data_IF_541293942061
#
_entry.id   IF_541293942061
#
_cell.length_a   1.000
_cell.length_b   1.000
_cell.length_c   1.000
_cell.angle_alpha   90.00
_cell.angle_beta   90.00
_cell.angle_gamma   90.00
#
_symmetry.space_group_name_H-M   'P 1'
#
loop_
_entity.id
_entity.type
_entity.pdbx_description
1 polymer ?
#
# COMPACT_ATOMS: atom_id res chain seq x y z
N UNK A 1 47.85 33.03 -31.68
CA UNK A 1 46.13 32.73 -31.35
C UNK A 1 45.87 32.39 -30.18
N UNK A 2 44.42 33.43 -29.72
CA UNK A 2 43.89 32.93 -28.41
C UNK A 2 42.00 32.95 -28.24
N UNK A 3 41.77 31.83 -27.33
CA UNK A 3 40.26 31.54 -27.26
C UNK A 3 40.51 32.85 -26.20
N UNK A 4 39.48 33.67 -26.13
CA UNK A 4 39.65 34.96 -25.87
C UNK A 4 37.69 34.92 -25.17
N UNK A 5 37.06 34.54 -25.41
CA UNK A 5 35.60 34.33 -25.24
C UNK A 5 35.48 33.46 -23.74
N UNK A 6 34.49 33.67 -23.14
CA UNK A 6 34.19 32.42 -22.38
C UNK A 6 32.79 32.10 -22.55
N UNK A 7 32.46 32.29 -23.67
CA UNK A 7 30.68 32.07 -24.12
C UNK A 7 30.96 30.68 -25.28
N UNK A 8 30.36 29.41 -24.86
CA UNK A 8 30.46 28.86 -25.32
C UNK A 8 28.99 27.76 -26.21
N UNK A 9 28.23 28.57 -25.87
CA UNK A 9 26.45 28.29 -26.58
C UNK A 9 26.55 29.43 -26.56
N UNK A 10 25.01 29.40 -27.55
CA UNK A 10 23.65 30.54 -27.66
C UNK A 10 22.40 29.71 -27.78
N UNK A 11 21.69 30.84 -27.67
CA UNK A 11 20.38 30.52 -27.10
C UNK A 11 19.88 31.15 -28.20
N UNK A 12 18.01 30.88 -28.82
CA UNK A 12 17.48 31.88 -29.09
C UNK A 12 16.13 30.91 -29.65
N UNK A 13 14.89 31.84 -29.38
CA UNK A 13 13.52 31.10 -29.79
C UNK A 13 13.06 31.40 -31.47
N UNK A 14 12.26 30.50 -32.17
CA UNK A 14 12.20 30.87 -33.29
C UNK A 14 11.02 31.47 -33.58
N UNK A 15 10.70 32.39 -34.02
CA UNK A 15 9.52 33.07 -34.76
C UNK A 15 8.80 33.12 -36.04
N UNK A 16 8.95 31.33 -36.33
CA UNK A 16 8.44 30.68 -37.45
C UNK A 16 8.76 31.53 -38.86
N UNK A 17 10.12 32.42 -39.28
CA UNK A 17 10.51 32.83 -40.38
C UNK A 17 11.99 33.33 -40.52
N UNK A 18 12.72 33.15 -39.21
CA UNK A 18 13.94 33.11 -39.16
C UNK A 18 14.85 31.80 -39.42
N UNK A 19 15.70 31.67 -39.94
CA UNK A 19 16.32 30.68 -40.30
C UNK A 19 17.66 30.84 -40.13
N UNK A 20 18.91 31.69 -39.77
CA UNK A 20 19.62 31.98 -39.74
C UNK A 20 19.79 32.45 -38.24
N UNK A 21 20.55 31.59 -37.43
CA UNK A 21 21.27 32.26 -36.03
C UNK A 21 22.56 32.34 -36.28
N UNK A 22 22.69 33.19 -35.41
CA UNK A 22 24.14 33.43 -35.18
C UNK A 22 24.75 32.67 -33.89
N UNK A 23 26.27 32.03 -33.78
CA UNK A 23 26.75 32.02 -32.59
C UNK A 23 28.22 32.42 -32.29
N UNK A 24 28.43 33.17 -31.22
CA UNK A 24 29.49 34.20 -31.13
C UNK A 24 30.65 33.88 -30.49
N UNK A 25 31.32 32.16 -30.96
CA UNK A 25 32.65 31.40 -30.41
C UNK A 25 32.61 30.96 -31.94
N UNK A 26 34.22 30.89 -31.66
CA UNK A 26 35.52 30.24 -32.47
C UNK A 26 34.82 28.67 -32.18
N UNK A 27 34.66 27.82 -33.91
CA UNK A 27 34.89 26.27 -33.83
C UNK A 27 36.01 26.17 -34.68
N UNK A 28 36.43 25.30 -34.50
CA UNK A 28 37.90 24.52 -35.45
C UNK A 28 37.10 24.16 -36.55
N UNK A 29 36.09 22.75 -36.66
CA UNK A 29 35.44 22.50 -38.00
C UNK A 29 33.93 23.05 -37.50
N UNK A 30 33.25 22.62 -39.11
CA UNK A 30 32.05 22.62 -39.21
C UNK A 30 30.93 21.67 -38.32
N UNK A 31 31.81 20.56 -37.82
CA UNK A 31 31.49 19.20 -37.40
C UNK A 31 31.61 19.76 -35.85
N UNK A 32 32.25 20.67 -35.27
CA UNK A 32 31.97 20.83 -34.03
C UNK A 32 31.30 21.44 -32.87
N UNK A 33 30.14 21.27 -33.55
CA UNK A 33 28.75 21.97 -33.43
C UNK A 33 28.29 21.07 -32.92
N UNK A 34 26.83 21.48 -31.71
CA UNK A 34 25.92 20.64 -31.68
C UNK A 34 24.35 21.75 -31.48
N UNK A 35 24.07 21.17 -32.73
CA UNK A 35 22.49 22.19 -32.79
C UNK A 35 21.99 21.26 -31.97
N UNK A 36 20.80 21.64 -31.24
CA UNK A 36 19.54 21.07 -31.00
C UNK A 36 18.63 21.69 -31.03
N UNK A 37 17.24 21.75 -31.21
CA UNK A 37 15.78 22.29 -30.86
C UNK A 37 14.97 21.69 -29.73
N UNK A 38 14.22 22.86 -29.19
CA UNK A 38 13.04 22.08 -27.67
C UNK A 38 11.98 22.74 -28.73
N UNK A 39 11.05 21.82 -28.70
CA UNK A 39 9.34 22.11 -29.13
C UNK A 39 8.36 22.30 -28.06
N UNK A 40 7.61 23.08 -28.23
CA UNK A 40 6.32 23.40 -26.92
C UNK A 40 6.16 22.90 -26.31
N UNK A 41 5.95 21.46 -26.32
CA UNK A 41 6.02 19.79 -25.95
C UNK A 41 7.49 19.31 -24.89
N UNK A 42 8.85 20.08 -25.02
CA UNK A 42 9.89 20.09 -24.26
C UNK A 42 10.53 18.79 -25.00
N UNK A 43 10.23 18.05 -26.06
CA UNK A 43 11.09 17.41 -27.09
C UNK A 43 12.33 17.77 -27.26
N UNK A 44 13.42 17.27 -27.28
CA UNK A 44 14.43 17.62 -27.52
C UNK A 44 15.04 17.08 -28.75
N UNK A 45 15.09 17.85 -29.76
CA UNK A 45 16.16 16.77 -31.54
C UNK A 45 17.70 17.66 -31.38
N UNK A 46 18.15 16.84 -31.68
CA UNK A 46 19.63 17.15 -32.42
C UNK A 46 19.32 17.35 -34.04
N UNK A 47 20.04 18.29 -34.18
CA UNK A 47 19.59 18.62 -35.95
C UNK A 47 21.31 17.87 -36.58
N UNK A 48 20.84 17.48 -37.68
CA UNK A 48 22.09 16.96 -38.47
C UNK A 48 22.87 17.96 -39.65
N UNK A 49 23.84 18.00 -39.60
CA UNK A 49 24.67 18.87 -39.88
C UNK A 49 24.68 18.57 -41.95
N UNK A 50 24.25 19.28 -42.15
CA UNK A 50 24.21 19.02 -43.94
C UNK A 50 22.98 18.83 -44.46
N UNK A 51 21.85 18.06 -43.30
CA UNK A 51 20.61 17.65 -43.75
C UNK A 51 19.82 18.86 -43.15
N UNK A 52 19.98 19.07 -42.08
CA UNK A 52 18.76 19.99 -41.57
C UNK A 52 19.21 21.44 -41.56
N UNK A 53 20.79 21.84 -41.17
CA UNK A 53 21.51 22.87 -41.19
C UNK A 53 22.89 22.77 -41.73
N UNK A 54 23.30 23.95 -42.63
CA UNK A 54 24.46 24.54 -43.05
C UNK A 54 25.22 25.34 -41.87
N UNK A 55 27.03 25.30 -41.84
CA UNK A 55 27.42 26.23 -40.55
C UNK A 55 28.55 27.13 -41.93
N UNK A 56 28.45 28.59 -41.35
CA UNK A 56 29.26 29.42 -41.95
C UNK A 56 30.04 30.17 -40.65
N UNK A 57 30.94 30.48 -41.46
CA UNK A 57 32.27 30.70 -40.29
C UNK A 57 32.98 30.61 -39.17
N UNK A 58 33.32 29.58 -40.00
CA UNK A 58 34.36 27.97 -39.17
C UNK A 58 35.86 28.83 -38.92
N UNK A 59 36.62 28.63 -37.89
CA UNK A 59 37.90 29.11 -37.72
C UNK A 59 37.59 30.76 -37.19
N UNK A 60 36.41 31.05 -37.02
CA UNK A 60 36.55 32.67 -37.05
C UNK A 60 36.44 32.93 -35.95
N UNK A 61 37.20 34.12 -35.05
CA UNK A 61 37.36 34.51 -33.59
C UNK A 61 35.82 34.86 -33.33
N UNK A 62 35.39 35.47 -34.08
CA UNK A 62 33.58 36.26 -33.80
C UNK A 62 32.60 35.48 -33.75
N UNK A 63 32.74 34.13 -34.46
CA UNK A 63 32.34 33.07 -34.95
C UNK A 63 31.32 32.99 -35.99
N UNK A 64 30.09 32.67 -36.15
CA UNK A 64 29.51 32.14 -37.81
C UNK A 64 27.98 32.69 -37.76
N UNK A 65 27.16 31.52 -38.28
CA UNK A 65 26.10 31.23 -38.57
C UNK A 65 25.68 29.90 -38.60
N UNK A 66 24.43 29.82 -37.85
CA UNK A 66 23.96 28.26 -38.32
C UNK A 66 22.32 28.41 -39.10
N UNK A 67 22.47 28.11 -40.34
CA UNK A 67 21.75 28.38 -41.60
C UNK A 67 20.61 26.64 -41.30
N UNK A 68 19.64 26.98 -40.51
CA UNK A 68 18.91 25.88 -41.31
C UNK A 68 17.83 25.96 -42.28
N UNK A 69 17.96 24.81 -42.89
CA UNK A 69 16.96 24.52 -44.31
C UNK A 69 15.53 24.58 -44.03
N UNK A 70 14.79 24.66 -42.74
CA UNK A 70 14.06 25.23 -42.79
C UNK A 70 13.91 26.16 -41.65
N UNK A 71 12.82 27.26 -41.49
CA UNK A 71 12.35 28.50 -40.61
C UNK A 71 11.68 27.43 -38.96
N UNK A 72 12.93 27.84 -38.11
CA UNK A 72 12.18 27.33 -37.03
C UNK A 72 10.56 27.74 -36.46
N UNK A 73 10.33 26.86 -35.93
CA UNK A 73 8.61 27.37 -35.94
C UNK A 73 8.81 28.53 -34.34
N UNK A 74 7.34 29.30 -34.44
CA UNK A 74 7.15 30.03 -33.23
C UNK A 74 7.11 29.11 -31.88
N UNK A 75 7.89 29.78 -31.27
CA UNK A 75 7.58 29.28 -29.71
C UNK A 75 9.01 28.34 -29.59
N UNK A 76 9.25 27.59 -30.80
CA UNK A 76 10.52 26.92 -30.19
C UNK A 76 11.66 26.98 -29.89
N UNK A 77 12.69 26.85 -29.44
CA UNK A 77 13.65 26.88 -29.01
C UNK A 77 14.56 26.09 -29.59
N UNK A 78 16.41 27.06 -30.14
CA UNK A 78 17.23 26.59 -30.62
C UNK A 78 18.56 26.66 -29.42
N UNK A 79 19.56 25.94 -29.63
CA UNK A 79 20.90 25.66 -29.04
C UNK A 79 21.24 25.64 -30.30
N UNK A 80 22.51 26.44 -29.93
CA UNK A 80 23.41 26.30 -30.59
C UNK A 80 24.72 26.26 -29.88
N UNK A 81 25.70 24.97 -29.70
CA UNK A 81 26.87 24.73 -28.30
C UNK A 81 28.01 24.03 -28.91
N UNK A 82 29.41 24.65 -28.59
CA UNK A 82 30.41 23.92 -29.03
C UNK A 82 30.62 22.80 -28.56
N UNK A 83 30.81 21.78 -29.80
CA UNK A 83 30.88 20.40 -29.37
C UNK A 83 32.50 19.63 -30.35
N UNK A 84 33.65 19.90 -29.72
CA UNK A 84 34.77 19.50 -29.69
C UNK A 84 35.17 18.45 -29.82
N UNK A 85 35.73 17.52 -30.56
CA UNK A 85 36.07 15.84 -30.16
C UNK A 85 37.21 15.88 -29.04
N UNK A 86 37.02 15.10 -28.22
CA UNK A 86 37.93 15.09 -26.70
C UNK A 86 39.37 14.18 -27.51
N UNK A 87 39.84 14.93 -28.14
CA UNK A 87 41.41 14.61 -28.94
C UNK A 87 42.00 14.82 -29.08
N UNK A 88 43.78 14.70 -28.80
CA UNK A 88 44.75 15.32 -29.21
C UNK A 88 45.29 14.55 -30.74
N UNK A 89 45.27 15.33 -31.60
CA UNK A 89 45.90 15.14 -32.84
C UNK A 89 47.21 15.86 -33.12
N UNK A 90 47.66 16.85 -32.50
CA UNK A 90 48.88 17.31 -32.58
C UNK A 90 50.11 16.44 -31.72
N UNK A 91 51.06 15.52 -33.00
CA UNK A 91 52.19 15.09 -32.22
C UNK A 91 53.32 15.53 -31.94
N UNK A 92 53.93 16.16 -31.44
CA UNK A 92 54.92 16.80 -30.82
C UNK A 92 56.15 15.74 -30.75
N UNK A 93 57.35 15.85 -31.22
CA UNK A 93 59.13 15.39 -31.59
C UNK A 93 60.12 15.85 -30.89
N UNK A 94 60.88 15.08 -30.19
CA UNK A 94 61.88 15.50 -29.78
C UNK A 94 62.71 15.94 -31.40
N UNK A 95 63.43 17.00 -30.89
CA UNK A 95 64.59 17.42 -31.48
C UNK A 95 63.83 17.84 -33.20
N UNK A 96 62.94 18.49 -33.35
CA UNK A 96 62.11 18.88 -34.12
C UNK A 96 61.93 20.23 -34.20
N UNK A 97 61.38 21.07 -35.61
CA UNK A 97 61.40 22.27 -35.46
C UNK A 97 60.24 22.56 -34.23
N UNK A 98 60.63 23.65 -33.61
CA UNK A 98 59.43 24.58 -32.75
C UNK A 98 58.57 25.43 -34.20
N UNK A 99 57.34 24.91 -34.30
CA UNK A 99 56.36 25.65 -34.52
C UNK A 99 55.08 26.00 -34.11
N UNK A 100 55.14 27.10 -33.44
CA UNK A 100 54.41 28.13 -32.71
C UNK A 100 53.13 27.63 -32.75
N UNK A 101 52.77 27.61 -34.51
CA UNK A 101 50.95 26.98 -34.46
C UNK A 101 50.51 26.14 -34.15
N UNK A 102 51.48 25.15 -33.55
CA UNK A 102 50.89 23.39 -33.98
C UNK A 102 50.50 23.81 -31.75
N UNK A 103 51.86 24.16 -31.19
CA UNK A 103 51.16 24.21 -29.80
C UNK A 103 49.94 25.32 -29.32
N UNK A 104 49.28 26.16 -29.84
CA UNK A 104 48.55 27.25 -30.08
C UNK A 104 47.35 26.61 -30.43
N UNK A 105 47.27 25.96 -31.36
CA UNK A 105 46.00 25.13 -32.28
C UNK A 105 45.86 23.79 -30.73
N UNK A 106 46.88 23.53 -30.46
CA UNK A 106 46.67 22.41 -28.98
C UNK A 106 46.32 22.96 -27.81
N UNK A 107 47.03 24.27 -27.42
CA UNK A 107 46.55 24.88 -26.18
C UNK A 107 44.82 25.15 -26.42
N UNK A 108 44.74 26.17 -27.69
CA UNK A 108 43.33 27.11 -28.01
C UNK A 108 42.18 25.53 -28.10
N UNK A 109 42.59 24.59 -28.70
CA UNK A 109 41.39 22.93 -28.27
C UNK A 109 41.61 22.94 -26.81
N UNK A 110 42.60 22.59 -25.91
CA UNK A 110 42.23 22.29 -24.49
C UNK A 110 41.46 23.21 -23.88
N UNK A 111 41.78 24.78 -24.04
CA UNK A 111 41.09 25.56 -23.43
C UNK A 111 39.22 25.51 -23.63
N UNK A 112 39.15 25.38 -25.16
CA UNK A 112 37.87 25.30 -25.45
C UNK A 112 36.86 24.35 -24.97
N UNK A 113 37.33 22.53 -24.67
CA UNK A 113 37.34 21.44 -24.47
C UNK A 113 37.18 22.19 -22.71
N UNK A 114 37.71 22.22 -22.04
CA UNK A 114 37.70 23.18 -20.58
C UNK A 114 36.43 24.21 -20.64
N UNK A 115 36.35 25.13 -21.40
CA UNK A 115 35.15 25.79 -21.17
C UNK A 115 33.73 24.81 -21.68
N UNK A 116 33.96 24.02 -22.57
CA UNK A 116 32.74 23.00 -22.87
C UNK A 116 32.40 22.61 -21.17
N UNK A 117 33.51 21.54 -20.20
CA UNK A 117 33.00 20.72 -19.87
C UNK A 117 32.39 22.00 -18.35
N UNK A 118 33.13 23.16 -18.34
CA UNK A 118 32.97 24.27 -17.27
C UNK A 118 31.40 24.47 -17.93
N UNK A 119 30.85 24.63 -18.53
CA UNK A 119 29.28 24.57 -19.28
C UNK A 119 28.61 24.03 -18.88
N UNK A 120 28.45 22.72 -18.96
CA UNK A 120 27.80 21.37 -19.14
C UNK A 120 27.63 21.57 -17.41
N UNK A 121 28.99 21.59 -16.07
CA UNK A 121 28.60 21.44 -15.05
C UNK A 121 28.21 22.46 -14.44
N UNK A 122 28.48 23.68 -15.17
CA UNK A 122 27.45 24.98 -14.59
C UNK A 122 25.74 24.78 -14.53
N UNK A 123 25.44 24.49 -15.86
CA UNK A 123 24.20 24.93 -16.33
C UNK A 123 23.33 23.27 -16.76
N UNK A 124 24.04 22.53 -16.53
CA UNK A 124 22.93 21.14 -16.82
C UNK A 124 22.75 20.62 -16.01
N UNK A 125 23.84 20.15 -14.56
CA UNK A 125 24.18 19.18 -13.34
C UNK A 125 22.86 19.82 -12.04
N UNK A 126 22.64 18.89 -11.11
CA UNK A 126 21.52 18.91 -10.57
C UNK A 126 23.14 19.39 -9.70
N UNK A 127 23.24 20.22 -8.77
CA UNK A 127 24.45 20.44 -7.53
C UNK A 127 23.95 21.13 -6.62
N UNK A 128 24.90 21.61 -5.62
CA UNK A 128 24.83 22.39 -4.76
C UNK A 128 25.07 23.84 -4.49
N UNK A 129 24.35 24.73 -4.58
CA UNK A 129 24.47 26.12 -5.30
C UNK A 129 25.63 26.86 -4.16
N UNK A 130 26.32 26.13 -3.38
CA UNK A 130 27.17 26.68 -2.52
C UNK A 130 28.14 25.64 -1.90
N UNK A 131 29.04 25.48 -1.46
CA UNK A 131 30.25 25.32 -0.59
C UNK A 131 29.36 24.37 0.58
N UNK A 132 28.81 25.89 1.37
CA UNK A 132 27.79 25.93 2.25
C UNK A 132 26.51 25.18 2.35
N UNK A 133 25.74 24.66 1.44
CA UNK A 133 24.50 24.16 1.17
C UNK A 133 24.41 22.92 1.74
N UNK A 134 23.13 22.53 2.04
CA UNK A 134 23.71 21.02 2.14
C UNK A 134 22.38 20.39 1.38
N UNK A 135 22.08 21.04 0.23
CA UNK A 135 20.95 20.60 -0.58
C UNK A 135 21.09 20.70 -1.99
N UNK A 136 20.55 19.77 -2.74
CA UNK A 136 20.69 20.40 -4.23
C UNK A 136 19.82 21.15 -5.11
N UNK A 137 19.71 22.13 -5.57
CA UNK A 137 19.47 23.22 -6.13
C UNK A 137 18.59 22.76 -7.61
N UNK A 138 17.70 22.83 -8.01
CA UNK A 138 17.53 22.12 -8.99
C UNK A 138 17.20 23.63 -9.89
N UNK A 139 16.89 24.92 -9.21
CA UNK A 139 17.02 26.05 -9.99
C UNK A 139 15.26 26.28 -10.61
N UNK A 140 14.03 25.56 -9.72
CA UNK A 140 12.58 25.61 -10.48
C UNK A 140 12.60 24.59 -11.43
N UNK A 141 13.43 24.24 -11.93
CA UNK A 141 13.57 22.74 -13.63
C UNK A 141 12.47 22.03 -13.04
N UNK A 142 12.28 20.98 -13.78
CA UNK A 142 11.18 20.04 -13.31
C UNK A 142 12.34 18.54 -13.20
N UNK A 143 12.15 17.92 -12.57
CA UNK A 143 13.03 16.18 -12.54
C UNK A 143 12.21 15.47 -13.45
N UNK A 144 12.42 14.89 -14.40
CA UNK A 144 11.75 13.93 -15.15
C UNK A 144 12.48 12.23 -15.02
N UNK A 145 11.75 11.37 -15.48
CA UNK A 145 12.26 10.40 -15.44
C UNK A 145 12.99 9.53 -14.20
N UNK A 146 12.49 10.21 -12.87
CA UNK A 146 12.69 9.75 -12.06
C UNK A 146 12.66 8.38 -11.44
N UNK A 147 13.11 7.04 -11.15
CA UNK A 147 12.63 5.89 -10.85
C UNK A 147 11.68 5.66 -9.67
N UNK A 148 10.55 4.94 -9.99
CA UNK A 148 9.85 4.58 -8.41
C UNK A 148 10.53 3.79 -7.04
N UNK A 149 10.25 5.32 -6.21
CA UNK A 149 11.30 4.88 -4.61
C UNK A 149 11.28 3.25 -4.37
N UNK A 150 12.12 2.71 -4.02
CA UNK A 150 13.02 1.32 -3.51
C UNK A 150 12.97 1.41 -1.86
N UNK A 151 13.56 2.56 -1.43
CA UNK A 151 14.47 2.64 -0.07
C UNK A 151 13.58 4.08 0.87
N UNK A 152 13.59 3.96 2.35
CA UNK A 152 12.91 4.59 3.01
C UNK A 152 13.53 6.48 2.59
N UNK A 153 14.74 6.67 1.91
CA UNK A 153 14.87 7.43 1.72
C UNK A 153 15.26 8.15 0.33
N UNK A 154 14.43 7.38 -0.81
CA UNK A 154 14.57 7.66 -2.54
C UNK A 154 13.51 8.74 -2.38
N UNK A 155 13.76 10.06 -3.15
CA UNK A 155 12.79 10.90 -3.49
C UNK A 155 11.61 9.87 -4.40
N UNK A 156 10.42 10.67 -4.44
CA UNK A 156 9.16 9.64 -4.88
C UNK A 156 8.74 10.39 -5.99
N UNK A 157 8.54 10.14 -6.77
CA UNK A 157 7.34 11.05 -8.10
C UNK A 157 6.15 11.49 -7.55
N UNK A 158 5.17 12.50 -8.12
CA UNK A 158 3.91 13.00 -7.96
C UNK A 158 2.89 11.60 -8.20
N UNK A 159 3.32 10.72 -9.14
CA UNK A 159 2.54 9.69 -9.50
C UNK A 159 2.50 8.37 -8.57
N UNK A 160 3.57 8.20 -7.91
CA UNK A 160 3.93 7.39 -7.02
C UNK A 160 2.92 7.76 -5.90
N UNK A 161 3.01 9.22 -5.25
CA UNK A 161 2.40 9.38 -3.65
C UNK A 161 0.64 9.47 -4.33
N UNK A 162 0.38 9.92 -5.23
CA UNK A 162 -1.17 9.92 -5.46
C UNK A 162 -1.37 8.69 -5.38
N UNK A 163 -0.87 7.24 -6.31
CA UNK A 163 -1.18 6.25 -6.51
C UNK A 163 -1.70 5.72 -5.25
N UNK A 164 -0.27 6.08 -4.19
CA UNK A 164 -0.53 4.84 -2.98
C UNK A 164 -1.88 6.16 -2.09
N UNK A 165 -2.11 7.60 -2.61
CA UNK A 165 -3.32 8.02 -2.00
C UNK A 165 -4.50 7.50 -2.12
N UNK A 166 -4.74 7.07 -3.03
CA UNK A 166 -5.52 6.51 -4.45
C UNK A 166 -5.84 5.05 -3.65
N UNK A 167 -4.75 4.61 -3.45
CA UNK A 167 -5.04 2.95 -2.70
C UNK A 167 -5.27 2.81 -1.84
N UNK A 168 -4.75 3.96 -0.81
CA UNK A 168 -5.42 3.83 0.62
C UNK A 168 -6.86 4.34 1.02
N UNK A 169 -7.31 5.26 0.16
CA UNK A 169 -8.57 5.69 -0.15
C UNK A 169 -9.66 4.60 -0.39
N UNK A 170 -9.11 3.92 -1.31
CA UNK A 170 -10.03 3.21 -1.99
C UNK A 170 -9.96 1.69 -0.71
N UNK A 171 -9.21 1.52 -0.29
CA UNK A 171 -9.30 0.70 0.89
C UNK A 171 -10.34 0.66 1.85
N UNK A 172 -10.11 2.25 2.68
CA UNK A 172 -11.14 2.80 3.57
C UNK A 172 -12.49 2.93 2.88
N UNK A 173 -12.85 3.28 1.98
CA UNK A 173 -14.54 3.20 1.16
C UNK A 173 -14.83 1.76 1.31
N UNK A 174 -13.94 0.34 0.57
CA UNK A 174 -14.71 -0.74 0.68
C UNK A 174 -14.36 -1.53 2.56
N UNK A 175 -13.70 -0.80 3.23
CA UNK A 175 -13.79 -1.17 4.62
C UNK A 175 -15.36 -0.48 5.42
N UNK A 176 -15.42 0.43 5.08
CA UNK A 176 -16.66 1.41 5.34
C UNK A 176 -17.83 0.42 4.58
N UNK A 177 -17.66 0.18 3.18
CA UNK A 177 -19.05 -0.62 2.80
C UNK A 177 -19.33 -1.93 3.36
N UNK A 178 -18.13 -2.51 4.24
CA UNK A 178 -18.25 -3.89 5.07
C UNK A 178 -18.64 -3.32 6.23
N UNK A 179 -18.74 -2.19 7.09
CA UNK A 179 -19.38 -1.74 8.20
C UNK A 179 -20.80 -2.00 8.11
N UNK A 180 -21.09 -0.80 6.97
CA UNK A 180 -22.54 -0.55 6.88
C UNK A 180 -23.49 -1.97 6.56
N UNK A 181 -22.80 -2.87 5.74
CA UNK A 181 -23.12 -4.63 5.61
C UNK A 181 -23.46 -4.84 6.87
N UNK A 182 -22.78 -4.83 7.81
CA UNK A 182 -22.69 -5.60 9.14
C UNK A 182 -23.87 -4.75 10.03
N UNK A 183 -23.33 -3.47 10.41
CA UNK A 183 -24.38 -2.44 10.90
C UNK A 183 -25.86 -3.00 10.44
N UNK A 184 -26.38 -3.02 9.36
CA UNK A 184 -27.46 -3.17 8.32
C UNK A 184 -27.99 -4.92 8.98
N UNK A 185 -27.14 -5.66 8.50
CA UNK A 185 -27.27 -6.90 9.49
C UNK A 185 -27.90 -7.28 10.56
N UNK A 186 -26.88 -6.51 11.91
CA UNK A 186 -27.33 -6.11 12.90
C UNK A 186 -28.86 -5.42 13.07
N UNK A 187 -29.09 -4.92 12.15
CA UNK A 187 -30.63 -4.22 12.59
C UNK A 187 -31.29 -5.01 11.88
N UNK A 188 -31.76 -6.23 11.13
CA UNK A 188 -32.21 -6.65 10.76
C UNK A 188 -32.65 -7.87 12.05
N UNK A 189 -31.23 -8.45 12.60
CA UNK A 189 -31.73 -9.71 13.57
C UNK A 189 -31.66 -8.70 15.17
N UNK A 190 -31.72 -7.70 15.36
CA UNK A 190 -32.56 -7.20 16.71
C UNK A 190 -33.71 -6.48 16.73
N UNK A 191 -34.33 -6.38 18.10
CA UNK A 191 -35.32 -6.25 18.54
C UNK A 191 -35.13 -4.33 18.32
N UNK A 192 -36.03 -4.03 17.79
CA UNK A 192 -36.14 -2.42 17.02
C UNK A 192 -37.17 -1.82 18.02
N UNK A 193 -36.69 -0.43 18.81
CA UNK A 193 -37.29 0.35 19.51
C UNK A 193 -37.06 1.50 19.10
N UNK A 194 -38.52 2.64 18.94
CA UNK A 194 -38.59 3.46 18.17
C UNK A 194 -37.94 5.07 19.42
N UNK A 195 -37.71 4.57 20.24
CA UNK A 195 -37.04 5.73 21.21
C UNK A 195 -35.30 6.44 21.09
N UNK A 196 -34.95 7.27 21.24
CA UNK A 196 -33.78 7.82 21.19
C UNK A 196 -32.46 7.08 22.01
N UNK A 197 -33.20 6.50 22.78
CA UNK A 197 -32.72 5.91 24.19
C UNK A 197 -33.12 4.92 24.61
N UNK A 198 -32.60 3.40 25.06
CA UNK A 198 -33.28 2.50 26.27
C UNK A 198 -32.31 2.16 27.09
N UNK A 199 -32.54 2.19 28.64
CA UNK A 199 -31.75 2.08 29.45
C UNK A 199 -31.23 0.54 29.28
N UNK A 200 -30.07 0.15 30.05
CA UNK A 200 -29.14 -0.77 29.93
C UNK A 200 -30.27 -2.07 30.79
N UNK A 201 -30.35 -3.35 30.24
CA UNK A 201 -30.63 -4.60 30.77
C UNK A 201 -30.24 -4.75 32.30
N UNK A 202 -31.13 -4.75 32.91
CA UNK A 202 -30.58 -5.04 35.03
C UNK A 202 -29.64 -6.57 34.66
N UNK A 203 -28.97 -6.92 35.87
CA UNK A 203 -27.97 -7.45 35.76
C UNK A 203 -28.80 -9.11 35.69
N UNK A 204 -27.82 -10.21 35.08
CA UNK A 204 -28.46 -11.59 34.51
C UNK A 204 -28.80 -11.85 36.06
N UNK A 205 -28.24 -12.24 36.97
CA UNK A 205 -28.77 -12.19 38.60
C UNK A 205 -30.25 -12.17 38.91
N UNK A 206 -30.90 -10.50 38.01
CA UNK A 206 -32.12 -10.32 38.62
C UNK A 206 -33.04 -10.63 37.50
N UNK A 207 -32.78 -11.20 36.39
CA UNK A 207 -33.48 -11.88 35.46
C UNK A 207 -33.31 -13.02 35.83
N UNK A 208 -33.08 -13.54 36.10
CA UNK A 208 -32.96 -15.75 36.28
C UNK A 208 -34.20 -15.39 36.42
N UNK A 209 -34.64 -16.83 35.61
CA UNK A 209 -36.01 -17.11 36.04
C UNK A 209 -37.66 -16.22 35.56
N UNK A 210 -36.95 -14.71 35.18
CA UNK A 210 -38.18 -14.15 35.20
C UNK A 210 -38.57 -13.53 33.08
N UNK A 211 -39.73 -12.82 33.51
CA UNK A 211 -39.72 -12.28 31.81
C UNK A 211 -39.19 -11.14 31.94
N UNK A 212 -38.87 -10.66 30.73
CA UNK A 212 -38.25 -9.63 30.14
C UNK A 212 -39.33 -8.83 30.12
N UNK A 213 -39.76 -7.14 30.74
CA UNK A 213 -40.79 -6.47 30.57
C UNK A 213 -40.55 -5.06 30.51
N UNK A 214 -41.10 -3.92 30.51
CA UNK A 214 -41.06 -2.32 30.29
C UNK A 214 -42.10 -2.04 31.59
N UNK A 215 -41.35 -1.41 32.45
CA UNK A 215 -41.97 -0.24 33.61
C UNK A 215 -41.36 0.46 33.76
N UNK A 216 -42.12 1.82 33.49
CA UNK A 216 -41.47 3.58 33.87
C UNK A 216 -40.79 3.81 32.96
N UNK A 217 -40.00 3.32 31.58
CA UNK A 217 -39.47 3.44 30.41
C UNK A 217 -38.35 2.37 30.91
N UNK A 218 -38.29 1.70 31.41
CA UNK A 218 -36.89 1.13 31.71
C UNK A 218 -37.24 -0.83 31.52
N UNK A 219 -36.22 -1.77 30.79
CA UNK A 219 -36.27 -2.78 31.07
C UNK A 219 -36.06 -3.32 32.15
N UNK A 220 -37.28 -4.62 32.80
CA UNK A 220 -37.37 -4.68 34.12
C UNK A 220 -37.23 -6.38 34.24
N UNK A 221 -37.24 -6.76 34.79
CA UNK A 221 -37.45 -8.51 34.76
C UNK A 221 -38.28 -8.51 36.02
N UNK A 222 -39.97 -9.61 35.82
CA UNK A 222 -40.72 -9.54 36.34
C UNK A 222 -41.22 -11.43 36.40
N UNK A 223 -41.67 -11.36 37.10
CA UNK A 223 -42.24 -13.12 37.73
C UNK A 223 -43.17 -13.40 36.73
N UNK A 224 -42.85 -14.20 36.08
CA UNK A 224 -43.75 -14.79 35.40
C UNK A 224 -45.53 -14.85 36.23
N UNK A 225 -46.59 -14.81 35.44
CA UNK A 225 -48.23 -14.81 35.85
C UNK A 225 -48.14 -16.44 36.38
N UNK A 226 -49.01 -16.49 37.63
CA UNK A 226 -49.16 -18.21 38.16
C UNK A 226 -50.17 -18.56 37.46
N UNK A 227 -49.43 -19.81 37.33
CA UNK A 227 -50.16 -21.14 36.35
C UNK A 227 -49.85 -20.65 34.87
N UNK A 228 -48.96 -19.54 34.44
CA UNK A 228 -49.39 -19.91 33.34
C UNK A 228 -48.07 -20.27 32.58
N UNK A 229 -47.86 -20.56 31.20
CA UNK A 229 -46.89 -21.61 30.81
C UNK A 229 -45.48 -21.36 31.12
N UNK A 230 -45.34 -20.46 31.14
CA UNK A 230 -43.88 -19.93 31.57
C UNK A 230 -43.22 -20.25 32.79
N UNK A 231 -44.50 -19.73 33.73
CA UNK A 231 -44.29 -20.43 35.29
C UNK A 231 -43.79 -21.75 35.20
N UNK A 232 -44.71 -22.50 34.84
CA UNK A 232 -44.66 -24.01 34.85
C UNK A 232 -43.09 -24.54 34.25
N UNK A 233 -42.76 -23.83 33.00
CA UNK A 233 -41.61 -24.09 32.43
C UNK A 233 -40.75 -23.79 33.65
N UNK A 234 -40.76 -22.85 33.87
CA UNK A 234 -39.39 -22.25 34.75
C UNK A 234 -39.37 -23.02 36.11
N UNK A 235 -40.50 -23.41 37.01
CA UNK A 235 -40.89 -24.23 37.84
C UNK A 235 -40.37 -26.11 37.78
N UNK A 236 -40.53 -26.04 36.50
CA UNK A 236 -39.92 -27.55 35.88
C UNK A 236 -38.17 -27.12 35.58
N UNK A 237 -37.88 -26.74 35.17
CA UNK A 237 -36.61 -26.51 34.66
C UNK A 237 -35.56 -26.29 36.45
N UNK A 238 -36.06 -25.90 37.35
CA UNK A 238 -35.29 -25.81 38.43
C UNK A 238 -34.69 -27.58 38.85
N UNK A 239 -33.98 -27.66 40.02
CA UNK A 239 -33.30 -28.38 40.37
C UNK A 239 -34.09 -29.69 40.79
N UNK A 240 -35.52 -29.32 41.55
CA UNK A 240 -36.32 -29.87 42.19
C UNK A 240 -37.81 -30.27 41.00
N UNK A 241 -37.59 -29.80 39.35
CA UNK A 241 -38.53 -30.00 39.00
C UNK A 241 -39.10 -31.04 38.44
N UNK A 242 -38.13 -32.56 38.67
CA UNK A 242 -39.06 -33.70 38.61
C UNK A 242 -39.76 -34.12 39.84
N UNK A 243 -39.62 -33.14 40.82
CA UNK A 243 -40.39 -33.60 41.83
C UNK A 243 -42.10 -33.25 41.39
N UNK A 244 -42.11 -32.41 41.13
CA UNK A 244 -43.50 -31.64 40.14
C UNK A 244 -44.09 -32.64 39.67
N UNK A 245 -43.30 -33.73 38.40
CA UNK A 245 -44.31 -34.29 37.24
C UNK A 245 -44.35 -35.29 37.89
N UNK A 246 -45.83 -35.99 38.01
CA UNK A 246 -46.18 -37.04 38.47
C UNK A 246 -46.81 -38.77 37.42
N UNK A 247 -45.95 -39.77 38.02
CA UNK A 247 -46.41 -40.84 37.54
C UNK A 247 -47.45 -41.56 38.09
N UNK A 248 -49.18 -41.39 38.42
CA UNK A 248 -49.59 -42.15 39.34
C UNK A 248 -49.45 -41.56 40.44
N UNK A 249 -49.01 -42.10 41.89
CA UNK A 249 -49.05 -41.42 42.76
C UNK A 249 -47.56 -41.17 42.98
N UNK A 250 -46.83 -41.38 42.34
CA UNK A 250 -45.58 -40.80 42.56
C UNK A 250 -44.65 -40.04 41.90
N UNK A 251 -43.78 -38.86 42.30
CA UNK A 251 -42.96 -38.24 41.44
C UNK A 251 -41.96 -38.49 40.57
N UNK A 252 -41.68 -37.80 39.70
CA UNK A 252 -40.50 -38.79 38.72
C UNK A 252 -39.54 -38.87 39.12
N UNK A 253 -38.90 -37.74 39.68
CA UNK A 253 -37.63 -37.92 40.47
C UNK A 253 -37.49 -39.39 41.41
N UNK A 254 -38.99 -40.06 42.02
CA UNK A 254 -38.82 -41.33 42.89
C UNK A 254 -38.75 -42.05 41.58
N UNK A 255 -39.14 -42.50 41.00
CA UNK A 255 -39.29 -43.08 39.46
C UNK A 255 -38.42 -43.84 38.69
N UNK A 256 -37.57 -42.21 38.34
CA UNK A 256 -36.46 -42.37 37.64
C UNK A 256 -35.31 -42.66 38.27
N UNK A 257 -34.62 -44.07 37.86
CA UNK A 257 -33.36 -44.56 38.73
C UNK A 257 -32.23 -43.46 37.94
N UNK A 258 -31.17 -43.34 38.33
CA UNK A 258 -30.29 -42.60 37.98
C UNK A 258 -29.28 -43.25 36.57
N UNK A 259 -29.49 -42.82 35.70
CA UNK A 259 -28.71 -42.72 34.34
C UNK A 259 -27.34 -42.52 34.09
N UNK A 260 -26.84 -43.60 33.61
CA UNK A 260 -25.29 -42.93 33.27
C UNK A 260 -25.35 -42.17 32.27
N UNK A 261 -26.61 -41.65 31.19
CA UNK A 261 -26.78 -40.53 30.70
C UNK A 261 -27.04 -39.20 31.23
N UNK A 262 -26.91 -39.68 32.44
CA UNK A 262 -26.88 -37.97 32.99
C UNK A 262 -25.65 -37.34 33.48
N UNK A 263 -24.68 -38.01 33.18
CA UNK A 263 -23.86 -38.18 33.15
C UNK A 263 -22.71 -37.53 32.04
N UNK A 264 -23.05 -38.15 30.80
CA UNK A 264 -22.51 -37.95 29.53
C UNK A 264 -22.48 -36.89 29.34
N UNK A 265 -21.24 -36.38 28.38
CA UNK A 265 -21.27 -35.12 27.66
C UNK A 265 -22.74 -35.31 26.09
N UNK A 266 -23.49 -34.01 25.63
CA UNK A 266 -24.06 -34.62 24.60
C UNK A 266 -23.52 -35.14 23.68
N UNK A 267 -21.99 -35.21 22.90
CA UNK A 267 -21.64 -35.66 21.94
C UNK A 267 -21.52 -37.21 22.27
N UNK A 268 -20.91 -37.14 23.13
CA UNK A 268 -20.78 -38.99 23.72
C UNK A 268 -22.30 -39.57 23.67
N UNK A 269 -22.96 -39.04 24.16
CA UNK A 269 -24.59 -39.48 24.48
C UNK A 269 -24.96 -40.03 23.03
N UNK A 270 -25.11 -38.50 22.39
CA UNK A 270 -25.58 -38.71 20.75
C UNK A 270 -24.53 -39.88 20.34
N UNK A 271 -23.26 -40.38 20.14
CA UNK A 271 -22.30 -41.35 19.53
C UNK A 271 -22.93 -42.48 19.88
N UNK A 272 -22.72 -42.86 21.21
CA UNK A 272 -23.87 -44.33 21.85
C UNK A 272 -25.28 -44.22 21.29
N UNK A 273 -26.37 -43.31 21.03
CA UNK A 273 -27.07 -43.67 20.47
C UNK A 273 -27.84 -43.92 19.01
N UNK A 274 -26.70 -43.07 18.56
CA UNK A 274 -26.88 -43.17 16.97
C UNK A 274 -25.70 -44.13 16.06
N UNK A 275 -24.72 -44.27 16.28
CA UNK A 275 -24.06 -44.47 16.02
C UNK A 275 -23.63 -46.27 16.36
N UNK A 276 -23.90 -47.28 15.53
CA UNK A 276 -23.63 -48.86 15.72
C UNK A 276 -22.56 -49.18 16.03
N UNK A 277 -21.80 -49.64 17.13
CA UNK A 277 -20.68 -50.38 17.53
C UNK A 277 -19.40 -49.13 17.52
N UNK A 278 -19.84 -47.83 18.05
CA UNK A 278 -19.17 -46.75 18.60
C UNK A 278 -18.78 -47.11 19.63
N UNK A 279 -17.44 -47.19 20.17
CA UNK A 279 -16.97 -46.90 21.34
C UNK A 279 -16.77 -45.69 22.53
N UNK A 280 -17.74 -45.55 22.99
CA UNK A 280 -17.12 -44.77 23.94
C UNK A 280 -16.63 -44.82 25.23
N UNK A 281 -15.80 -44.11 25.76
CA UNK A 281 -15.04 -44.23 27.24
C UNK A 281 -15.88 -43.32 28.12
N UNK A 282 -16.85 -43.87 29.28
CA UNK A 282 -17.40 -43.61 29.67
C UNK A 282 -16.79 -43.13 30.86
N UNK A 283 -15.93 -43.27 31.80
CA UNK A 283 -15.16 -43.20 32.83
C UNK A 283 -15.26 -42.00 33.36
N UNK A 284 -15.32 -41.09 32.58
CA UNK A 284 -15.57 -39.22 33.16
C UNK A 284 -16.96 -39.56 33.93
N UNK A 285 -18.24 -39.73 33.37
CA UNK A 285 -19.34 -40.06 33.37
C UNK A 285 -19.45 -40.73 34.52
N UNK A 286 -18.86 -42.02 34.73
CA UNK A 286 -19.37 -43.06 35.94
C UNK A 286 -18.64 -42.74 36.90
N UNK A 287 -17.40 -41.33 37.10
CA UNK A 287 -16.83 -40.73 38.42
C UNK A 287 -17.86 -39.08 38.79
N UNK A 288 -18.36 -38.53 38.26
CA UNK A 288 -19.03 -37.90 38.03
C UNK A 288 -20.74 -38.43 39.04
N UNK A 289 -21.15 -39.50 38.53
CA UNK A 289 -21.70 -40.14 38.99
C UNK A 289 -22.22 -40.70 40.35
N UNK A 290 -20.50 -41.13 40.71
CA UNK A 290 -19.67 -41.43 41.77
C UNK A 290 -20.00 -39.93 42.82
N UNK A 291 -19.22 -39.37 42.70
CA UNK A 291 -19.07 -37.82 42.74
C UNK A 291 -20.75 -37.59 43.32
N UNK A 292 -21.47 -37.67 42.85
CA UNK A 292 -23.18 -36.89 43.35
C UNK A 292 -23.94 -38.10 44.39
N UNK A 293 -22.69 -39.13 44.42
CA UNK A 293 -23.57 -39.91 45.19
C UNK A 293 -24.30 -40.81 44.65
N UNK A 294 -24.54 -41.45 43.68
CA UNK A 294 -25.40 -42.42 42.79
C UNK A 294 -24.60 -43.55 43.25
N UNK A 295 -25.99 -44.42 44.37
CA UNK A 295 -25.94 -45.99 44.49
C UNK A 295 -26.41 -46.77 43.53
N UNK A 296 -27.22 -46.35 42.76
CA UNK A 296 -27.30 -47.47 41.83
C UNK A 296 -27.94 -46.73 40.45
N UNK A 297 -26.90 -46.61 39.46
CA UNK A 297 -26.79 -46.66 38.11
C UNK A 297 -27.16 -47.14 37.13
N UNK A 298 -28.26 -46.40 36.38
CA UNK A 298 -28.40 -47.79 35.19
C UNK A 298 -28.22 -47.36 33.68
N UNK A 299 -27.64 -48.30 33.32
CA UNK A 299 -26.81 -48.22 31.69
C UNK A 299 -27.64 -48.73 30.94
N UNK A 300 -28.72 -47.85 29.75
CA UNK A 300 -29.74 -48.28 28.79
C UNK A 300 -28.77 -48.99 28.20
N UNK A 301 -29.69 -49.74 27.14
CA UNK A 301 -29.13 -50.80 25.77
C UNK A 301 -29.20 -49.72 24.77
N UNK A 302 -27.85 -49.58 23.98
CA UNK A 302 -27.81 -48.51 23.42
C UNK A 302 -27.10 -49.59 21.98
N UNK A 303 -27.20 -48.94 20.29
CA UNK A 303 -26.19 -49.29 19.46
C UNK A 303 -24.67 -49.34 19.32
N UNK A 304 -24.31 -48.17 20.24
CA UNK A 304 -22.78 -47.84 20.45
C UNK A 304 -22.25 -48.87 21.24
N UNK A 305 -21.41 -48.67 22.23
CA UNK A 305 -20.60 -49.70 23.01
C UNK A 305 -19.83 -48.27 24.38
N UNK A 306 -20.20 -48.71 25.15
CA UNK A 306 -19.84 -48.64 26.74
C UNK A 306 -18.38 -48.82 26.92
N UNK A 307 -17.17 -48.18 26.57
CA UNK A 307 -15.46 -48.57 27.71
C UNK A 307 -15.77 -48.05 28.45
N UNK A 308 -15.47 -49.18 29.44
CA UNK A 308 -14.18 -48.72 30.78
C UNK A 308 -12.89 -48.83 30.74
N UNK A 309 -12.78 -47.67 30.59
CA UNK A 309 -10.90 -47.81 30.82
C UNK A 309 -10.39 -48.23 31.98
N UNK A 310 -9.55 -48.84 32.19
CA UNK A 310 -8.61 -49.56 33.26
C UNK A 310 -7.83 -48.63 34.08
N UNK A 311 -8.44 -47.69 34.29
CA UNK A 311 -8.24 -46.26 35.29
C UNK A 311 -9.11 -46.00 36.14
N UNK A 312 -10.34 -46.78 36.39
CA UNK A 312 -11.18 -47.06 37.61
C UNK A 312 -10.35 -48.04 38.78
N UNK A 313 -9.33 -47.81 39.11
CA UNK A 313 -8.95 -48.59 40.29
C UNK A 313 -9.13 -47.75 41.70
N UNK A 314 -10.46 -48.20 42.14
CA UNK A 314 -11.21 -47.83 42.90
C UNK A 314 -10.43 -47.76 44.40
#
# INVERSE_FOLDING_TARGET
>A
MTVSTQVSRNEYTGNGATTQYDFTFRILDKSHLLVQTLDTSENIVTLTLGTDYTVTGVNRYNGGKVVLTSALPAGYKISIERSTPVTQEASIRNQGGFFPEIHEDAFDKLTMLVQQAYGWWSGLSLRKPSWLANYYDALNNRIRNLRDPSQAQDAATKNYVDGQIVDNTNAWKAGDAILDQKIDSNFRRSLRVPDSYVEELPQLSMLEGKILAFSGGRPVGVLPESGSAADVLIELAKPTGADLVYCGNSPVSLIIRGSIFKYLNELDRSTLLNVVGAEVIVDYALQHAINDGVTILEWPAVPGVYVLGKKFII
#
